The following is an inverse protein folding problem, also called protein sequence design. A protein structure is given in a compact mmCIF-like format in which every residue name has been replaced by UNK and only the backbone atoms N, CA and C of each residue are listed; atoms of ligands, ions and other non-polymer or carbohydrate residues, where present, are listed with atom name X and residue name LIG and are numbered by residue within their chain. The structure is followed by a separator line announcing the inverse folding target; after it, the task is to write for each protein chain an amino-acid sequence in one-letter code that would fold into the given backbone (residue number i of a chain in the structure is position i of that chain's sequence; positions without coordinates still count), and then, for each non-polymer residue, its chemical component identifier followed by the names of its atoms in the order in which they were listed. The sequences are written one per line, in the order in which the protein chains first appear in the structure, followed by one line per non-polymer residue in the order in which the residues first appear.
data_IF_793157297374
#
_entry.id   IF_793157297374
#
_cell.length_a   1.000
_cell.length_b   1.000
_cell.length_c   1.000
_cell.angle_alpha   90.00
_cell.angle_beta   90.00
_cell.angle_gamma   90.00
#
_symmetry.space_group_name_H-M   'P 1'
#
loop_
_entity.id
_entity.type
_entity.pdbx_description
1 polymer ?
#
# COMPACT_ATOMS: atom_id res chain seq x y z
N UNK A 1 -14.28 21.79 -3.34
CA UNK A 1 -13.84 21.17 -1.79
C UNK A 1 -12.49 20.92 -1.91
N UNK A 2 -11.74 21.56 -0.65
CA UNK A 2 -10.24 21.33 -0.64
C UNK A 2 -9.97 20.32 0.09
N UNK A 3 -8.76 19.49 -0.32
CA UNK A 3 -8.60 18.67 0.36
C UNK A 3 -7.95 18.80 1.81
N UNK A 4 -8.51 17.77 2.92
CA UNK A 4 -7.32 17.99 4.11
C UNK A 4 -6.62 18.00 4.56
N UNK A 5 -6.07 16.90 3.60
CA UNK A 5 -4.71 16.64 3.60
C UNK A 5 -4.05 16.71 2.45
N UNK A 6 -2.69 16.86 2.25
CA UNK A 6 -2.46 16.81 0.46
C UNK A 6 -1.96 15.80 -0.20
N UNK A 7 -1.48 15.07 0.71
CA UNK A 7 -1.78 13.71 0.20
C UNK A 7 -2.38 12.39 -0.01
N UNK A 8 -2.57 11.60 -0.23
CA UNK A 8 -3.57 10.50 0.07
C UNK A 8 -3.56 9.33 -0.48
N UNK A 9 -2.68 8.01 0.01
CA UNK A 9 -2.53 7.08 -0.18
C UNK A 9 -3.97 6.27 0.11
N UNK A 10 -4.11 5.42 -1.15
CA UNK A 10 -5.69 3.93 -1.07
C UNK A 10 -5.28 3.01 -1.13
N UNK A 11 -5.09 2.16 0.14
CA UNK A 11 -4.44 1.03 -0.15
C UNK A 11 -5.48 -0.32 -0.47
N UNK A 12 -5.11 -0.86 -1.17
CA UNK A 12 -5.94 -2.08 -1.41
C UNK A 12 -5.32 -3.53 -2.09
N UNK A 13 -5.74 -4.62 -1.43
CA UNK A 13 -4.89 -6.14 -2.24
C UNK A 13 -5.80 -6.13 -3.50
N UNK A 14 -6.63 -5.53 -4.08
CA UNK A 14 -7.02 -5.11 -5.23
C UNK A 14 -6.89 -4.27 -6.17
N UNK A 15 -5.88 -3.39 -5.93
CA UNK A 15 -5.22 -2.11 -7.32
C UNK A 15 -4.05 -3.34 -7.99
N UNK A 16 -4.89 -3.01 -9.34
CA UNK A 16 -3.99 -3.91 -10.18
C UNK A 16 -4.01 -5.67 -10.04
N UNK A 17 -5.09 -5.97 -9.71
CA UNK A 17 -5.32 -7.60 -8.54
C UNK A 17 -6.78 -7.62 -8.22
N UNK A 18 -7.59 -7.68 -9.75
CA UNK A 18 -9.68 -7.98 -9.68
C UNK A 18 -9.07 -9.22 -8.99
N UNK A 19 -9.98 -9.70 -7.56
CA UNK A 19 -10.53 -10.52 -6.98
C UNK A 19 -12.06 -10.63 -6.60
N UNK A 20 -12.23 -9.34 -6.32
CA UNK A 20 -13.88 -9.41 -5.58
C UNK A 20 -14.38 -7.84 -5.92
N UNK A 21 -15.31 -7.10 -5.52
CA UNK A 21 -15.76 -6.40 -5.74
C UNK A 21 -14.67 -4.81 -5.25
N UNK A 22 -14.18 -4.90 -4.24
CA UNK A 22 -13.48 -3.96 -3.69
C UNK A 22 -12.47 -2.69 -5.06
N UNK A 23 -12.09 -4.09 -6.05
CA UNK A 23 -11.54 -3.40 -7.30
C UNK A 23 -12.18 -2.64 -7.82
N UNK A 24 -13.65 -2.74 -8.35
CA UNK A 24 -14.74 -2.27 -8.69
C UNK A 24 -14.71 -0.40 -8.33
N UNK A 25 -14.66 -0.40 -6.77
CA UNK A 25 -15.29 0.26 -5.80
C UNK A 25 -13.70 1.13 -6.42
N UNK A 26 -12.78 0.57 -5.77
CA UNK A 26 -11.43 1.59 -6.28
C UNK A 26 -11.04 2.31 -7.06
N UNK A 27 -11.34 1.40 -8.44
CA UNK A 27 -11.33 2.08 -10.21
C UNK A 27 -12.58 3.02 -10.33
N UNK A 28 -13.50 2.81 -9.31
CA UNK A 28 -14.88 4.31 -10.30
C UNK A 28 -14.47 4.97 -9.71
N UNK A 29 -13.85 5.30 -8.28
CA UNK A 29 -14.44 6.21 -7.54
C UNK A 29 -12.38 6.92 -7.91
N UNK A 30 -11.14 6.21 -8.48
CA UNK A 30 -10.00 6.74 -9.06
C UNK A 30 -9.81 7.98 -10.04
N UNK A 31 -11.09 8.30 -10.57
CA UNK A 31 -11.33 9.57 -11.72
C UNK A 31 -11.67 10.72 -10.84
N UNK A 32 -12.81 10.33 -9.84
CA UNK A 32 -12.93 11.42 -8.90
C UNK A 32 -12.25 11.85 -8.09
N UNK A 33 -11.06 10.83 -7.51
CA UNK A 33 -10.19 10.64 -6.37
C UNK A 33 -8.65 11.86 -7.06
N UNK A 34 -8.71 11.66 -8.65
CA UNK A 34 -7.61 12.43 -9.30
C UNK A 34 -8.12 13.83 -9.77
N UNK A 35 -9.29 13.95 -9.97
CA UNK A 35 -9.75 15.49 -9.79
C UNK A 35 -9.48 16.33 -8.46
N UNK A 36 -9.65 15.90 -7.39
CA UNK A 36 -9.85 16.25 -5.95
C UNK A 36 -8.41 15.95 -5.33
N UNK A 37 -7.40 15.59 -5.41
CA UNK A 37 -6.20 15.28 -5.43
C UNK A 37 -4.77 15.62 -6.48
N UNK A 38 -5.00 15.61 -7.24
CA UNK A 38 -4.40 15.60 -8.63
C UNK A 38 -2.97 14.36 -8.57
N UNK A 39 -2.33 14.53 -9.07
CA UNK A 39 -0.74 13.90 -8.54
C UNK A 39 -0.51 13.48 -6.82
N UNK A 40 -1.29 14.19 -6.11
CA UNK A 40 -0.81 13.76 -4.77
C UNK A 40 -1.79 12.54 -4.24
N UNK A 41 -2.72 12.17 -5.40
CA UNK A 41 -3.06 11.14 -4.71
C UNK A 41 -2.76 9.83 -5.62
N UNK A 42 -1.90 8.28 -4.47
CA UNK A 42 -1.74 7.36 -4.87
C UNK A 42 -2.40 6.01 -4.62
N UNK A 43 -2.56 5.33 -5.44
CA UNK A 43 -3.23 3.83 -5.26
C UNK A 43 -1.74 2.53 -4.83
N UNK A 44 -1.93 1.91 -3.54
CA UNK A 44 -0.65 0.90 -3.41
C UNK A 44 -1.46 -0.24 -3.69
N UNK A 45 -0.84 -1.41 -4.43
CA UNK A 45 -1.16 -2.79 -4.45
C UNK A 45 -0.30 -3.91 -4.41
N UNK A 46 -0.53 -5.25 -4.53
CA UNK A 46 0.19 -6.22 -4.65
C UNK A 46 0.75 -5.93 -5.94
N UNK A 47 2.13 -6.66 -6.10
CA UNK A 47 2.96 -6.85 -6.98
C UNK A 47 2.79 -8.27 -7.64
N UNK A 48 1.85 -8.55 -8.41
CA UNK A 48 1.10 -9.71 -9.06
C UNK A 48 2.01 -9.39 -10.62
N UNK A 49 2.89 -9.98 -11.39
CA UNK A 49 3.12 -9.88 -12.79
C UNK A 49 2.54 -10.03 -13.86
N UNK A 50 1.78 -11.25 -13.44
CA UNK A 50 0.68 -11.70 -14.67
C UNK A 50 -0.78 -10.88 -14.35
N UNK A 51 -1.21 -10.33 -13.40
CA UNK A 51 -2.48 -9.74 -12.90
C UNK A 51 -2.07 -7.99 -13.46
N UNK A 52 -1.12 -7.31 -13.17
CA UNK A 52 0.11 -5.91 -13.64
C UNK A 52 -0.21 -5.97 -15.09
N UNK A 53 -0.17 -7.11 -15.84
CA UNK A 53 0.03 -7.21 -17.35
C UNK A 53 -1.24 -6.45 -17.97
N UNK A 54 -1.17 -5.29 -18.76
CA UNK A 54 -2.22 -4.57 -19.41
C UNK A 54 -3.02 -3.57 -18.03
N UNK A 55 -2.85 -4.02 -16.90
CA UNK A 55 -3.71 -2.94 -15.72
C UNK A 55 -2.69 -1.71 -15.25
N UNK A 56 -1.59 -2.22 -15.18
CA UNK A 56 -0.34 -1.04 -14.95
C UNK A 56 0.60 -1.09 -16.12
N UNK A 57 1.02 0.41 -16.22
CA UNK A 57 2.30 1.24 -16.96
C UNK A 57 2.84 1.87 -16.36
N UNK A 58 4.16 0.56 -16.58
CA UNK A 58 5.60 0.98 -15.21
C UNK A 58 5.68 2.46 -15.73
N UNK A 59 6.57 2.97 -14.72
CA UNK A 59 7.14 4.41 -15.03
C UNK A 59 7.98 5.44 -14.05
N UNK A 60 9.34 5.96 -14.26
CA UNK A 60 10.05 6.25 -12.97
C UNK A 60 9.41 7.04 -12.17
N UNK A 61 9.74 6.59 -10.88
CA UNK A 61 9.04 6.68 -9.74
C UNK A 61 9.63 8.43 -9.62
N UNK A 62 8.34 9.55 -9.39
CA UNK A 62 9.15 11.00 -8.60
C UNK A 62 9.64 10.84 -7.35
N UNK A 63 10.27 11.92 -6.84
CA UNK A 63 11.29 11.93 -5.49
C UNK A 63 9.55 12.02 -4.83
N UNK A 64 9.90 11.75 -3.52
CA UNK A 64 10.74 11.09 -2.71
C UNK A 64 11.04 9.80 -3.18
N UNK A 65 10.24 9.11 -3.46
CA UNK A 65 9.82 7.12 -3.96
C UNK A 65 11.42 6.91 -4.55
N UNK A 66 12.01 7.18 -5.32
CA UNK A 66 13.28 6.33 -5.32
C UNK A 66 14.18 5.90 -4.45
N UNK A 67 14.38 7.45 -3.24
CA UNK A 67 15.30 6.93 -2.41
C UNK A 67 14.50 5.91 -1.40
N UNK A 68 13.40 6.01 -1.66
CA UNK A 68 12.60 5.35 -0.06
C UNK A 68 12.45 3.81 -1.07
N UNK A 69 12.49 3.89 -2.43
CA UNK A 69 12.43 2.23 -2.58
C UNK A 69 13.52 1.53 -2.06
N UNK A 70 14.85 2.00 -2.82
CA UNK A 70 16.26 1.74 -2.55
C UNK A 70 16.49 1.91 -0.85
N UNK A 71 15.84 1.80 0.15
CA UNK A 71 15.74 1.92 1.03
C UNK A 71 14.96 0.60 1.42
N UNK A 72 13.51 0.46 1.15
CA UNK A 72 13.00 -0.30 1.25
C UNK A 72 13.18 -1.61 1.00
N UNK A 73 13.93 -2.08 -0.63
CA UNK A 73 14.68 -2.87 -1.43
C UNK A 73 15.64 -3.68 -0.24
N UNK A 74 16.45 -2.75 0.31
CA UNK A 74 17.34 -3.08 1.76
C UNK A 74 16.52 -4.17 2.29
N UNK A 75 15.56 -3.45 3.16
CA UNK A 75 14.56 -4.76 3.60
C UNK A 75 13.76 -5.91 3.33
N UNK A 76 14.01 -5.70 1.85
CA UNK A 76 13.36 -6.85 1.02
C UNK A 76 12.16 -6.51 0.54
N UNK A 77 11.44 -5.33 0.33
CA UNK A 77 10.22 -5.15 0.14
C UNK A 77 10.71 -4.06 -1.29
N UNK A 78 10.49 -4.75 -2.67
CA UNK A 78 10.53 -3.84 -3.92
C UNK A 78 9.55 -3.50 -4.20
N UNK A 79 9.80 -2.23 -5.08
CA UNK A 79 8.72 -1.50 -5.16
C UNK A 79 8.58 -1.03 -6.75
N UNK A 80 7.77 -1.41 -7.34
CA UNK A 80 7.84 -0.78 -8.52
C UNK A 80 6.11 0.50 -8.70
N UNK A 81 6.77 1.79 -9.86
CA UNK A 81 6.23 2.67 -9.47
C UNK A 81 5.69 2.77 -11.33
N UNK A 82 4.33 3.64 -11.19
CA UNK A 82 3.41 3.20 -12.47
C UNK A 82 2.21 4.03 -12.45
N UNK A 83 1.15 3.78 -13.51
CA UNK A 83 0.21 4.28 -13.58
C UNK A 83 -1.11 2.92 -13.75
N UNK A 84 -2.15 3.51 -12.79
CA UNK A 84 -2.93 2.28 -13.03
C UNK A 84 -4.24 2.44 -14.36
N UNK A 85 -4.31 1.84 -14.85
CA UNK A 85 -5.48 1.80 -16.30
C UNK A 85 -6.86 2.29 -16.07
N UNK A 86 -6.91 3.13 -15.51
CA UNK A 86 -8.17 3.23 -14.91
C UNK A 86 -8.53 4.66 -15.27
N UNK A 87 -9.57 5.15 -15.23
CA UNK A 87 -9.85 6.45 -14.82
C UNK A 87 -8.98 7.72 -14.25
N UNK A 88 -8.42 8.37 -14.51
CA UNK A 88 -7.58 9.54 -14.38
C UNK A 88 -5.62 9.05 -14.48
N UNK A 89 -5.88 7.80 -14.51
CA UNK A 89 -4.11 7.46 -14.57
C UNK A 89 -3.65 7.98 -13.49
N UNK A 90 -4.28 7.20 -11.86
CA UNK A 90 -3.11 7.38 -10.51
C UNK A 90 -1.68 6.98 -10.77
N UNK A 91 -1.42 7.99 -9.63
CA UNK A 91 0.39 7.08 -9.77
C UNK A 91 -0.03 5.86 -8.91
N UNK A 92 0.75 5.01 -9.18
CA UNK A 92 0.25 3.21 -8.90
C UNK A 92 1.29 3.08 -8.18
N UNK A 93 1.33 2.16 -6.72
CA UNK A 93 2.53 1.67 -6.66
C UNK A 93 2.25 -0.30 -6.18
N UNK A 94 3.25 -1.04 -6.92
CA UNK A 94 3.22 -2.23 -7.20
C UNK A 94 4.25 -2.49 -5.43
N UNK A 95 4.02 -3.68 -5.18
CA UNK A 95 4.61 -3.79 -3.91
C UNK A 95 4.54 -5.86 -3.98
N UNK A 96 6.09 -5.72 -4.54
CA UNK A 96 6.88 -7.31 -4.59
C UNK A 96 7.05 -7.52 -2.74
N UNK A 97 6.85 -8.23 -2.40
CA UNK A 97 6.95 -8.57 -0.38
C UNK A 97 7.30 -10.26 -0.49
N UNK A 98 7.89 -10.48 -2.02
CA UNK A 98 8.24 -12.03 -2.03
C UNK A 98 9.26 -11.98 -0.90
N UNK A 99 10.53 -11.41 -0.91
CA UNK A 99 11.69 -11.58 -0.05
C UNK A 99 11.06 -11.10 1.33
N UNK A 100 10.41 -10.09 1.50
CA UNK A 100 9.98 -9.55 2.90
C UNK A 100 9.28 -10.39 4.07
N UNK A 101 8.65 -11.22 2.93
CA UNK A 101 7.69 -12.63 3.71
C UNK A 101 8.23 -13.24 4.65
N UNK A 102 9.91 -13.43 4.82
CA UNK A 102 10.58 -13.90 5.49
C UNK A 102 10.33 -13.41 7.11
N UNK A 103 9.95 -11.94 6.72
CA UNK A 103 9.52 -11.40 8.40
C UNK A 103 7.96 -11.80 8.57
N UNK A 104 7.37 -12.65 8.19
CA UNK A 104 6.23 -12.76 8.58
C UNK A 104 5.58 -13.00 9.76
N UNK A 105 6.85 -14.31 10.65
CA UNK A 105 6.40 -14.77 11.68
C UNK A 105 6.70 -13.07 13.26
N UNK A 106 7.78 -12.48 12.30
CA UNK A 106 8.19 -11.72 13.39
C UNK A 106 6.74 -10.06 13.44
N UNK A 107 6.35 -9.99 12.44
CA UNK A 107 4.67 -9.06 11.88
C UNK A 107 3.92 -10.11 12.67
N UNK A 108 3.83 -10.67 12.70
CA UNK A 108 2.49 -11.89 13.47
C UNK A 108 2.98 -12.09 15.13
N UNK A 109 3.71 -12.21 15.77
CA UNK A 109 4.51 -11.99 16.58
C UNK A 109 4.19 -10.40 17.54
N UNK A 110 4.51 -9.49 16.46
CA UNK A 110 4.12 -7.71 16.67
C UNK A 110 2.78 -7.58 16.84
N UNK A 111 1.87 -8.07 16.08
CA UNK A 111 0.53 -8.08 16.30
C UNK A 111 -0.36 -8.51 17.11
N UNK A 112 0.56 -10.05 17.84
CA UNK A 112 0.01 -10.35 19.05
C UNK A 112 0.25 -9.60 20.11
N UNK A 113 1.69 -9.31 20.18
CA UNK A 113 2.05 -8.89 21.23
C UNK A 113 1.18 -7.11 21.46
N UNK A 114 1.22 -6.21 20.69
CA UNK A 114 0.47 -5.03 20.86
C UNK A 114 -1.21 -4.76 20.57
N UNK A 115 -1.82 -5.70 19.89
CA UNK A 115 -3.12 -5.67 19.79
C UNK A 115 -3.86 -7.31 19.99
N UNK A 116 -3.18 -8.25 20.61
CA UNK A 116 -3.85 -9.64 20.23
C UNK A 116 -4.77 -10.31 19.23
N UNK A 117 -4.06 -10.33 18.20
CA UNK A 117 -4.34 -10.64 17.21
C UNK A 117 -3.74 -12.26 16.92
N UNK A 118 -4.90 -13.11 17.29
CA UNK A 118 -4.24 -14.48 17.55
C UNK A 118 -4.39 -14.86 15.95
N UNK A 119 -3.36 -15.18 14.82
CA UNK A 119 -2.91 -15.86 14.29
C UNK A 119 -2.70 -17.61 13.83
N UNK A 120 -2.75 -18.47 15.05
CA UNK A 120 -2.73 -19.57 15.04
C UNK A 120 -3.26 -20.51 13.99
N UNK A 121 -3.54 -21.48 13.32
CA UNK A 121 -3.88 -21.69 12.16
C UNK A 121 -4.32 -21.04 10.88
N UNK A 122 -3.73 -20.20 10.90
CA UNK A 122 -4.04 -19.65 9.50
C UNK A 122 -2.72 -20.32 8.55
N UNK A 123 -3.64 -19.95 7.41
CA UNK A 123 -2.62 -20.22 6.31
C UNK A 123 -1.92 -19.34 5.15
N UNK A 124 -0.81 -19.76 4.62
CA UNK A 124 -0.06 -18.91 3.86
C UNK A 124 -0.93 -17.53 2.92
N UNK A 125 -1.69 -18.07 2.15
CA UNK A 125 -2.12 -17.47 1.27
C UNK A 125 -3.19 -16.88 1.27
N UNK A 126 -4.10 -17.23 2.66
CA UNK A 126 -5.22 -16.94 3.13
C UNK A 126 -5.09 -15.00 3.98
N UNK A 127 -3.88 -15.44 4.71
CA UNK A 127 -4.24 -14.75 5.72
C UNK A 127 -2.30 -14.03 5.34
N UNK A 128 -1.27 -14.77 5.49
CA UNK A 128 0.09 -14.53 5.74
C UNK A 128 0.70 -13.86 5.09
N UNK A 129 -0.02 -13.70 3.05
CA UNK A 129 0.36 -12.78 2.12
C UNK A 129 0.42 -11.21 2.58
N UNK A 130 -1.42 -11.52 2.84
CA UNK A 130 -1.81 -9.53 2.78
C UNK A 130 -1.13 -9.17 4.40
N UNK A 131 -0.97 -9.55 5.33
CA UNK A 131 0.14 -9.44 6.43
C UNK A 131 1.11 -8.94 6.22
N UNK A 132 1.48 -9.22 5.59
CA UNK A 132 3.03 -9.20 4.73
C UNK A 132 2.90 -8.10 4.31
N UNK A 133 2.31 -8.24 3.34
CA UNK A 133 2.22 -6.81 2.10
C UNK A 133 1.90 -5.86 2.82
N UNK A 134 0.69 -5.37 3.58
CA UNK A 134 -0.07 -4.01 4.26
C UNK A 134 1.15 -3.74 5.10
N UNK A 135 1.86 -4.78 5.83
CA UNK A 135 3.05 -4.29 6.60
C UNK A 135 3.85 -3.49 5.95
N UNK A 136 4.41 -3.66 4.40
CA UNK A 136 5.09 -3.13 3.44
C UNK A 136 4.63 -2.24 2.76
N UNK A 137 3.63 -2.22 2.65
CA UNK A 137 2.78 -0.84 2.26
C UNK A 137 3.07 0.13 2.82
N UNK A 138 2.22 0.22 4.74
CA UNK A 138 2.69 0.85 5.87
C UNK A 138 4.08 1.09 6.22
N UNK A 139 4.70 0.25 5.85
CA UNK A 139 6.30 0.76 5.95
C UNK A 139 6.90 2.01 4.79
N UNK A 140 6.29 2.10 3.38
CA UNK A 140 6.33 2.51 2.65
C UNK A 140 5.69 4.31 2.77
N UNK A 141 4.59 4.37 3.25
CA UNK A 141 3.70 5.39 3.55
C UNK A 141 4.45 5.77 4.31
N UNK A 142 4.59 5.37 5.46
CA UNK A 142 5.34 5.81 6.77
C UNK A 142 6.73 6.88 6.22
N UNK A 143 7.46 6.03 5.44
CA UNK A 143 8.75 6.61 5.24
C UNK A 143 8.85 8.09 4.10
N UNK A 144 7.46 7.78 3.37
CA UNK A 144 7.12 8.80 2.41
C UNK A 144 6.81 9.99 3.47
N UNK A 145 5.95 9.47 4.49
CA UNK A 145 5.01 10.74 5.11
C UNK A 145 6.56 11.37 6.35
N UNK A 146 7.61 11.00 6.86
CA UNK A 146 8.26 11.46 7.62
C UNK A 146 9.76 12.27 6.47
N UNK A 147 9.41 12.31 5.33
CA UNK A 147 9.99 12.94 4.25
C UNK A 147 8.91 14.25 3.94
N UNK A 148 7.72 14.14 4.76
CA UNK A 148 6.82 15.47 3.95
C UNK A 148 6.59 16.19 5.15
N UNK A 149 6.49 17.71 5.14
CA UNK A 149 5.83 18.84 5.67
C UNK A 149 4.53 18.98 5.79
N UNK A 150 3.76 17.83 4.73
CA UNK A 150 2.63 18.77 4.31
C UNK A 150 1.83 17.35 5.19
N UNK A 151 0.22 17.36 5.68
CA UNK A 151 -0.20 16.63 6.10
C UNK A 151 -0.42 15.14 4.99
N UNK A 152 -0.50 13.96 5.53
CA UNK A 152 -0.36 13.08 4.53
C UNK A 152 -1.56 11.59 5.35
N UNK A 153 -2.42 11.47 4.33
CA UNK A 153 -3.80 10.55 4.89
C UNK A 153 -3.46 8.88 3.95
N UNK A 154 -3.70 7.74 4.66
CA UNK A 154 -3.82 6.71 4.45
C UNK A 154 -5.41 5.91 4.91
N UNK A 155 -5.59 5.35 3.46
CA UNK A 155 -6.96 4.74 3.95
C UNK A 155 -6.59 3.84 3.20
N UNK A 156 -7.00 2.95 4.15
CA UNK A 156 -6.83 0.83 3.64
C UNK A 156 -7.96 0.69 3.58
N UNK A 157 -8.09 -0.61 2.98
CA UNK A 157 -9.27 -1.11 2.21
C UNK A 157 -9.35 -2.55 2.62
N UNK A 158 -10.31 -3.10 3.27
CA UNK A 158 -10.79 -4.64 4.00
C UNK A 158 -9.85 -5.51 4.92
N UNK A 159 -10.06 -6.29 5.77
CA UNK A 159 -9.04 -6.71 6.57
C UNK A 159 -7.85 -7.08 5.94
N UNK A 160 -7.46 -7.22 4.70
CA UNK A 160 -6.33 -7.67 4.12
C UNK A 160 -5.20 -6.75 4.14
N UNK A 161 -5.55 -5.48 4.27
CA UNK A 161 -4.75 -3.91 4.59
C UNK A 161 -5.00 -3.96 5.85
N UNK A 162 -5.53 -4.39 6.73
CA UNK A 162 -5.67 -3.99 8.20
C UNK A 162 -4.62 -3.98 8.84
N UNK A 163 -3.48 -4.95 8.77
CA UNK A 163 -2.20 -5.52 9.26
C UNK A 163 -1.36 -3.69 9.35
N UNK A 164 -1.13 -3.17 8.02
CA UNK A 164 -0.59 -1.98 7.79
C UNK A 164 -1.20 -0.67 8.54
N UNK A 165 -2.19 -0.76 8.68
CA UNK A 165 -2.73 0.08 9.52
C UNK A 165 -2.51 0.38 11.01
N UNK A 166 -2.82 -1.04 11.11
CA UNK A 166 -1.93 -1.58 12.69
C UNK A 166 -1.08 -1.21 13.12
N UNK A 167 0.19 -1.55 11.69
CA UNK A 167 1.81 -0.64 11.91
C UNK A 167 1.52 0.21 12.15
N UNK A 168 0.79 1.28 10.65
CA UNK A 168 0.96 2.94 10.98
C UNK A 168 0.27 3.38 13.09
N UNK A 169 -0.31 2.98 13.39
CA UNK A 169 -0.85 3.04 14.92
C UNK A 169 0.18 3.08 15.78
N UNK A 170 1.11 1.73 15.83
CA UNK A 170 1.47 1.12 16.31
C UNK A 170 3.10 1.96 16.68
N UNK A 171 3.11 2.56 15.33
CA UNK A 171 4.68 3.15 14.84
C UNK A 171 4.43 4.73 15.10
N UNK A 172 2.96 4.94 15.58
CA UNK A 172 3.05 6.22 15.87
C UNK A 172 3.01 7.71 13.91
N UNK A 173 3.08 6.32 13.01
CA UNK A 173 3.42 7.05 11.74
C UNK A 173 3.03 8.48 11.32
N UNK A 174 3.69 9.18 11.05
CA UNK A 174 2.67 10.67 10.96
C UNK A 174 2.10 10.61 9.38
N UNK A 175 0.51 9.91 9.37
CA UNK A 175 -0.49 10.26 8.67
C UNK A 175 -1.83 9.89 9.32
N UNK A 176 -2.68 10.78 8.68
CA UNK A 176 -4.36 10.73 8.92
C UNK A 176 -5.04 9.46 9.15
#
# INVERSE_FOLDING_TARGET
MEPKATFCFEVSWEVCNKVGGIYTVVKSKAGQMMEYYGSNYFVIGPYFVKKAYGEFEEATPPEPFKSIFADLSQQGIDCHYGNWAVAGGPGCILIDFSRFASQKDAIKGTLWDKYRVDSLGTQYYDYDETVVWSTAAAKLIEAFAKKQDKPVVAQFHEWLAGAGLLYCRMNNAPVA
#
